data_IF_659999184690
#
_entry.id   IF_659999184690
#
_cell.length_a   1.000
_cell.length_b   1.000
_cell.length_c   1.000
_cell.angle_alpha   90.00
_cell.angle_beta   90.00
_cell.angle_gamma   90.00
#
_symmetry.space_group_name_H-M   'P 1'
#
loop_
_entity.id
_entity.type
_entity.pdbx_description
1 polymer ?
#
# COMPACT_ATOMS: atom_id res chain seq x y z
N UNK A 1 20.96 90.12 -93.63
CA UNK A 1 20.34 90.35 -94.85
C UNK A 1 20.77 91.88 -95.04
N UNK A 2 22.21 92.10 -95.61
CA UNK A 2 22.03 94.26 -96.01
C UNK A 2 21.49 94.20 -96.78
N UNK A 3 20.53 95.22 -96.39
CA UNK A 3 19.67 96.37 -97.34
C UNK A 3 19.76 96.24 -98.69
N UNK A 4 20.89 96.40 -99.26
CA UNK A 4 21.07 96.24 -101.20
C UNK A 4 21.27 94.89 -101.25
N UNK A 5 21.02 93.58 -100.73
CA UNK A 5 21.17 92.20 -100.82
C UNK A 5 19.01 91.76 -100.88
N UNK A 6 18.63 92.73 -100.09
CA UNK A 6 17.22 92.72 -99.98
C UNK A 6 16.62 93.22 -101.46
N UNK A 7 17.33 94.39 -101.43
CA UNK A 7 16.58 95.44 -102.83
C UNK A 7 17.10 94.78 -103.91
N UNK A 8 18.21 94.19 -104.07
CA UNK A 8 18.86 93.32 -105.27
C UNK A 8 17.68 91.70 -105.19
N UNK A 9 16.84 91.20 -104.21
CA UNK A 9 16.24 90.27 -103.97
C UNK A 9 14.84 90.85 -104.73
N UNK A 10 13.83 92.14 -104.03
CA UNK A 10 13.14 92.58 -104.56
C UNK A 10 12.74 92.83 -106.01
N UNK A 11 14.27 93.03 -106.77
CA UNK A 11 14.02 94.36 -107.95
C UNK A 11 14.23 92.44 -108.78
N UNK A 12 14.67 91.47 -108.09
CA UNK A 12 14.83 90.61 -109.09
C UNK A 12 13.17 89.44 -109.38
N UNK A 13 12.57 89.14 -108.04
CA UNK A 13 11.32 88.81 -108.11
C UNK A 13 10.04 89.85 -108.34
N UNK A 14 10.48 91.36 -108.75
CA UNK A 14 9.53 92.14 -109.38
C UNK A 14 9.64 92.07 -110.59
N UNK A 15 10.69 91.68 -111.47
CA UNK A 15 11.12 91.25 -112.86
C UNK A 15 10.47 89.84 -113.18
N UNK A 16 10.10 89.30 -112.37
CA UNK A 16 9.75 87.75 -112.27
C UNK A 16 8.36 87.23 -112.26
N UNK A 17 7.74 87.68 -111.47
CA UNK A 17 6.27 87.45 -110.96
C UNK A 17 5.68 89.05 -110.49
N UNK A 18 6.12 90.00 -110.94
CA UNK A 18 5.06 91.04 -110.80
C UNK A 18 5.05 92.10 -109.62
N UNK A 19 4.93 93.24 -109.55
CA UNK A 19 4.95 94.44 -108.39
C UNK A 19 4.00 93.52 -107.41
N UNK A 20 2.63 93.68 -107.09
CA UNK A 20 2.19 93.02 -106.20
C UNK A 20 2.47 91.56 -105.81
N UNK A 21 3.24 90.46 -106.25
CA UNK A 21 3.45 89.48 -105.55
C UNK A 21 5.36 89.21 -104.47
N UNK A 22 5.83 90.12 -105.40
CA UNK A 22 6.57 90.04 -105.35
C UNK A 22 6.99 91.43 -103.83
N UNK A 23 5.72 92.17 -103.99
CA UNK A 23 6.09 92.87 -102.25
C UNK A 23 5.24 91.98 -101.41
N UNK A 24 4.04 91.13 -101.71
CA UNK A 24 3.83 90.08 -101.08
C UNK A 24 4.44 89.34 -100.19
N UNK A 25 5.45 88.49 -101.06
CA UNK A 25 6.39 87.71 -100.45
C UNK A 25 7.46 88.32 -99.76
N UNK A 26 8.13 89.80 -100.12
CA UNK A 26 9.05 90.46 -99.51
C UNK A 26 8.46 91.10 -98.16
N UNK A 27 7.15 91.40 -97.78
CA UNK A 27 6.15 91.42 -96.56
C UNK A 27 6.50 90.55 -95.99
N UNK A 28 6.65 88.95 -96.18
CA UNK A 28 6.55 87.89 -95.26
C UNK A 28 7.77 87.66 -95.03
N UNK A 29 9.02 88.30 -95.87
CA UNK A 29 10.31 88.12 -94.89
C UNK A 29 10.37 88.81 -93.66
N UNK A 30 11.13 88.25 -92.94
CA UNK A 30 11.38 89.22 -91.48
C UNK A 30 12.20 90.21 -91.80
N UNK A 31 11.91 91.64 -91.22
CA UNK A 31 12.92 92.53 -91.51
C UNK A 31 14.19 92.48 -91.49
N UNK A 32 14.88 91.73 -90.16
CA UNK A 32 16.09 91.53 -90.09
C UNK A 32 15.99 89.94 -90.84
N UNK A 33 17.51 89.38 -91.15
CA UNK A 33 17.61 88.11 -91.96
C UNK A 33 17.44 87.03 -91.27
N UNK A 34 17.59 85.83 -92.09
CA UNK A 34 16.91 84.31 -91.01
C UNK A 34 18.24 84.29 -89.68
N UNK A 35 19.18 85.33 -90.07
CA UNK A 35 20.24 84.71 -88.72
C UNK A 35 19.47 85.42 -87.75
N UNK A 36 18.98 85.92 -87.61
CA UNK A 36 18.66 86.71 -86.50
C UNK A 36 16.67 86.04 -86.32
N UNK A 37 16.14 85.19 -86.68
CA UNK A 37 14.99 84.58 -86.11
C UNK A 37 15.18 83.47 -84.92
N UNK A 38 16.58 82.88 -85.16
CA UNK A 38 17.47 82.35 -83.89
C UNK A 38 18.44 83.36 -83.82
N UNK A 39 19.26 84.37 -82.90
CA UNK A 39 20.31 84.76 -82.89
C UNK A 39 21.21 83.76 -82.48
N UNK A 40 22.16 83.09 -82.73
CA UNK A 40 23.22 82.35 -82.51
C UNK A 40 23.14 82.32 -80.34
N UNK A 41 23.20 83.74 -80.09
CA UNK A 41 23.64 84.53 -78.96
C UNK A 41 22.48 84.09 -78.14
N UNK A 42 21.42 83.97 -78.58
CA UNK A 42 20.40 83.17 -77.65
C UNK A 42 19.68 81.85 -77.42
N UNK A 43 20.61 81.18 -78.73
CA UNK A 43 20.77 80.08 -78.50
C UNK A 43 21.79 79.52 -77.55
N UNK A 44 23.15 80.12 -77.82
CA UNK A 44 24.29 80.38 -76.40
C UNK A 44 23.74 80.19 -75.20
N UNK A 45 22.61 81.90 -74.90
CA UNK A 45 22.15 81.87 -74.08
C UNK A 45 21.27 80.41 -72.91
N UNK A 46 20.01 79.87 -74.00
CA UNK A 46 19.64 78.68 -74.34
C UNK A 46 20.35 77.69 -73.24
N UNK A 47 21.50 77.46 -74.01
CA UNK A 47 22.46 76.35 -73.62
C UNK A 47 22.90 76.34 -72.47
N UNK A 48 23.24 77.58 -72.17
CA UNK A 48 23.47 78.04 -70.53
C UNK A 48 22.82 77.74 -69.59
N UNK A 49 21.42 78.46 -69.44
CA UNK A 49 20.41 78.24 -68.80
C UNK A 49 20.01 76.42 -68.69
N UNK A 50 20.24 75.66 -69.58
CA UNK A 50 19.72 74.27 -69.69
C UNK A 50 20.97 73.51 -68.76
N UNK A 51 22.36 73.82 -69.00
CA UNK A 51 23.62 73.41 -68.46
C UNK A 51 23.40 73.90 -67.05
N UNK A 52 23.02 75.06 -66.52
CA UNK A 52 22.78 75.74 -65.50
C UNK A 52 21.68 74.83 -64.61
N UNK A 53 20.90 74.83 -65.66
CA UNK A 53 19.89 73.62 -64.96
C UNK A 53 20.10 72.21 -64.48
N UNK A 54 21.04 71.68 -65.60
CA UNK A 54 21.16 70.05 -65.32
C UNK A 54 21.94 69.93 -64.30
N UNK A 55 23.11 70.86 -63.96
CA UNK A 55 23.78 70.95 -62.68
C UNK A 55 23.06 71.32 -61.22
N UNK A 56 22.33 71.81 -61.08
CA UNK A 56 21.63 72.17 -60.57
C UNK A 56 20.62 71.25 -59.72
N UNK A 57 19.86 70.07 -61.09
CA UNK A 57 19.73 69.10 -60.89
C UNK A 57 20.57 68.09 -60.43
N UNK A 58 21.58 67.95 -60.68
CA UNK A 58 22.64 66.71 -60.67
C UNK A 58 23.30 66.83 -59.10
N UNK A 59 23.31 67.85 -58.11
CA UNK A 59 23.18 68.42 -57.20
C UNK A 59 22.01 68.21 -56.56
N UNK A 60 21.20 68.36 -56.96
CA UNK A 60 19.96 68.60 -55.97
C UNK A 60 19.47 66.47 -55.66
N UNK A 61 20.22 66.27 -56.98
CA UNK A 61 19.66 64.36 -56.94
C UNK A 61 20.99 63.99 -55.84
N UNK A 62 22.84 64.37 -55.69
CA UNK A 62 23.33 63.93 -55.13
C UNK A 62 22.89 64.22 -53.53
N UNK A 63 22.60 65.99 -53.25
CA UNK A 63 21.90 65.66 -51.46
C UNK A 63 21.05 64.86 -51.07
N UNK A 64 20.11 64.52 -52.37
CA UNK A 64 18.72 63.55 -52.16
C UNK A 64 19.62 61.94 -51.69
N UNK A 65 20.53 61.62 -52.28
CA UNK A 65 20.72 59.84 -52.42
C UNK A 65 21.22 60.35 -51.28
N UNK A 66 22.40 61.41 -50.44
CA UNK A 66 23.34 61.62 -49.14
C UNK A 66 21.98 61.23 -48.44
N UNK A 67 21.08 61.94 -48.35
CA UNK A 67 19.69 62.45 -47.47
C UNK A 67 19.31 60.92 -46.98
N UNK A 68 18.84 60.19 -48.19
CA UNK A 68 18.51 58.79 -47.97
C UNK A 68 19.53 57.60 -47.46
N UNK A 69 21.25 57.78 -48.11
CA UNK A 69 21.56 57.10 -47.21
C UNK A 69 21.71 57.31 -45.81
N UNK A 70 21.66 58.38 -45.29
CA UNK A 70 22.10 58.98 -43.74
C UNK A 70 20.81 58.83 -43.30
N UNK A 71 19.56 58.92 -43.61
CA UNK A 71 18.27 58.13 -43.04
C UNK A 71 17.84 56.56 -43.03
N UNK A 72 18.31 55.56 -43.81
CA UNK A 72 18.33 54.20 -43.88
C UNK A 72 19.49 53.88 -43.14
N UNK A 73 20.49 54.17 -42.69
CA UNK A 73 21.73 54.01 -42.08
C UNK A 73 20.86 54.21 -40.27
N UNK A 74 20.28 55.27 -40.18
CA UNK A 74 19.91 55.96 -39.34
C UNK A 74 18.69 54.52 -39.15
N UNK A 75 17.76 54.44 -39.69
CA UNK A 75 17.12 53.37 -39.21
C UNK A 75 17.52 52.08 -39.53
N UNK A 76 18.23 51.15 -39.78
CA UNK A 76 19.07 50.40 -39.37
C UNK A 76 19.44 50.02 -38.23
N UNK A 77 20.57 51.35 -38.07
CA UNK A 77 20.63 51.39 -36.35
C UNK A 77 19.81 50.88 -35.26
N UNK A 78 18.34 51.76 -35.57
CA UNK A 78 17.28 51.41 -35.06
C UNK A 78 16.84 50.24 -34.70
N UNK A 79 17.03 49.69 -36.05
CA UNK A 79 16.08 48.32 -35.79
C UNK A 79 17.27 47.22 -35.20
N UNK A 80 18.61 47.63 -35.50
CA UNK A 80 19.73 46.76 -34.83
C UNK A 80 19.26 46.88 -33.10
N UNK A 81 19.56 48.46 -32.63
CA UNK A 81 19.19 48.38 -31.11
C UNK A 81 18.02 47.80 -30.92
N UNK A 82 17.23 48.13 -31.38
CA UNK A 82 15.69 47.55 -31.22
C UNK A 82 15.63 46.13 -31.14
N UNK A 83 16.40 45.28 -31.66
CA UNK A 83 16.56 43.95 -31.88
C UNK A 83 17.40 43.44 -30.26
N UNK A 84 18.40 44.30 -30.33
CA UNK A 84 19.22 43.93 -29.33
C UNK A 84 18.61 44.10 -27.82
N UNK A 85 17.88 45.00 -27.77
CA UNK A 85 17.14 45.68 -26.43
C UNK A 85 15.98 44.30 -26.19
N UNK A 86 15.40 43.93 -27.35
CA UNK A 86 14.43 42.98 -27.40
C UNK A 86 14.71 41.39 -26.84
N UNK A 87 16.30 40.91 -27.60
CA UNK A 87 16.81 39.88 -27.06
C UNK A 87 17.26 39.93 -25.61
N UNK A 88 17.74 40.77 -25.05
CA UNK A 88 18.04 40.99 -23.60
C UNK A 88 16.85 41.11 -23.21
N UNK A 89 15.42 41.17 -23.01
CA UNK A 89 14.05 41.49 -22.51
C UNK A 89 14.14 39.76 -22.21
N UNK A 90 13.96 38.94 -23.84
CA UNK A 90 13.83 37.68 -24.02
C UNK A 90 14.63 36.72 -22.68
N UNK A 91 16.01 37.48 -22.99
CA UNK A 91 16.68 36.26 -22.09
C UNK A 91 16.47 36.46 -20.57
N UNK A 92 16.32 37.63 -19.89
CA UNK A 92 16.08 38.16 -18.83
C UNK A 92 14.92 37.59 -18.25
N UNK A 93 13.81 37.17 -19.32
CA UNK A 93 12.59 36.56 -18.82
C UNK A 93 12.78 35.10 -18.97
N UNK A 94 13.44 34.54 -19.97
CA UNK A 94 13.94 33.27 -19.83
C UNK A 94 14.91 32.66 -18.27
N UNK A 95 16.08 33.69 -17.75
CA UNK A 95 16.38 33.32 -16.70
C UNK A 95 15.08 33.82 -15.68
N UNK A 96 14.34 34.11 -15.66
CA UNK A 96 13.41 34.24 -14.64
C UNK A 96 12.52 33.31 -14.65
N UNK A 97 11.86 33.04 -15.72
CA UNK A 97 11.17 31.31 -15.55
C UNK A 97 11.95 29.99 -15.03
N UNK A 98 13.24 29.93 -15.42
CA UNK A 98 13.96 29.42 -15.09
C UNK A 98 14.56 28.64 -13.32
N UNK A 99 14.38 30.32 -12.81
CA UNK A 99 15.08 30.05 -11.57
C UNK A 99 13.24 29.91 -11.02
N UNK A 100 12.45 30.48 -11.10
CA UNK A 100 10.98 29.99 -10.55
C UNK A 100 10.91 28.65 -10.57
N UNK A 101 11.15 27.65 -11.81
CA UNK A 101 11.22 26.56 -12.08
C UNK A 101 11.87 25.77 -11.08
N UNK A 102 13.16 26.25 -11.30
CA UNK A 102 14.69 25.66 -9.52
C UNK A 102 13.63 25.56 -8.35
N UNK A 103 13.21 26.98 -8.11
CA UNK A 103 12.80 26.89 -6.59
C UNK A 103 11.11 26.03 -6.31
N UNK A 104 10.60 26.07 -7.69
CA UNK A 104 9.40 25.19 -7.61
C UNK A 104 9.38 23.56 -7.10
N UNK A 105 10.97 22.84 -8.17
CA UNK A 105 11.49 22.03 -7.96
C UNK A 105 11.73 21.37 -6.58
N UNK A 106 12.43 22.65 -6.13
CA UNK A 106 12.96 22.01 -4.87
C UNK A 106 12.27 22.27 -3.55
N UNK A 107 11.13 23.13 -3.73
CA UNK A 107 10.16 23.28 -3.01
C UNK A 107 9.19 22.11 -3.14
N UNK A 108 8.63 21.17 -4.31
CA UNK A 108 8.21 20.27 -4.17
C UNK A 108 9.14 18.63 -3.60
N UNK A 109 10.66 18.85 -4.12
CA UNK A 109 11.67 17.61 -3.07
C UNK A 109 11.33 17.30 -2.16
N UNK A 110 11.23 18.93 -1.30
CA UNK A 110 11.06 19.12 0.27
C UNK A 110 9.51 18.78 0.57
N UNK A 111 9.09 18.68 -0.09
CA UNK A 111 7.32 18.64 0.50
C UNK A 111 7.43 16.90 0.57
N UNK A 112 7.88 16.56 -0.63
CA UNK A 112 7.87 14.69 -1.08
C UNK A 112 8.79 13.88 -0.01
N UNK A 113 10.19 14.60 0.58
CA UNK A 113 10.69 14.27 1.22
C UNK A 113 10.18 13.78 2.98
N UNK A 114 9.36 15.61 3.43
CA UNK A 114 8.67 15.58 4.41
C UNK A 114 7.69 14.19 4.59
N UNK A 115 6.96 14.02 3.21
CA UNK A 115 6.13 13.18 3.20
C UNK A 115 6.11 11.90 3.54
N UNK A 116 7.25 11.73 2.84
CA UNK A 116 7.48 9.93 2.90
C UNK A 116 8.21 9.72 4.63
N UNK A 117 8.74 10.64 4.99
CA UNK A 117 9.26 10.49 6.06
C UNK A 117 8.46 10.25 7.46
N UNK A 118 7.22 11.06 7.06
CA UNK A 118 5.89 10.98 7.84
C UNK A 118 4.79 9.46 7.46
N UNK A 119 5.02 8.93 6.33
CA UNK A 119 4.50 7.28 5.86
C UNK A 119 5.62 6.94 6.59
N UNK A 120 6.93 6.80 6.77
CA UNK A 120 7.61 5.61 7.22
C UNK A 120 7.28 6.11 9.31
N UNK A 121 6.90 6.99 9.70
CA UNK A 121 6.59 7.38 10.85
C UNK A 121 5.49 6.26 11.52
N UNK A 122 4.50 6.54 10.15
CA UNK A 122 3.40 5.90 10.84
C UNK A 122 3.23 4.49 10.32
N UNK A 123 4.19 3.84 9.26
CA UNK A 123 4.53 2.68 9.42
C UNK A 123 4.99 1.61 10.69
N UNK A 124 5.86 2.65 11.22
CA UNK A 124 7.08 2.25 12.42
C UNK A 124 5.52 1.74 13.70
N UNK A 125 4.95 2.88 13.94
CA UNK A 125 4.26 3.36 14.74
C UNK A 125 3.33 2.47 14.50
N UNK A 126 2.46 2.57 13.61
CA UNK A 126 1.57 0.74 13.18
C UNK A 126 2.58 -0.54 13.35
N UNK A 127 3.82 -1.01 13.26
CA UNK A 127 3.93 -2.10 13.29
C UNK A 127 4.31 -2.43 15.01
N UNK A 128 4.65 -1.42 15.90
CA UNK A 128 4.77 -1.03 17.14
C UNK A 128 3.62 -1.33 17.86
N UNK A 129 2.56 -1.22 17.20
CA UNK A 129 0.96 -1.09 18.14
C UNK A 129 0.54 -2.62 17.81
N UNK A 130 1.10 -3.18 16.56
CA UNK A 130 0.64 -4.40 16.14
C UNK A 130 1.42 -5.51 16.91
N UNK A 131 2.62 -5.60 17.25
CA UNK A 131 3.65 -6.73 18.13
C UNK A 131 3.27 -6.34 19.33
N UNK A 132 2.76 -4.97 20.10
CA UNK A 132 1.93 -5.13 21.43
C UNK A 132 0.56 -5.61 21.24
N UNK A 133 -0.03 -5.83 20.38
CA UNK A 133 -1.14 -6.52 20.05
C UNK A 133 -1.20 -8.01 20.27
N UNK A 134 -0.24 -8.64 19.44
CA UNK A 134 0.16 -10.14 19.60
C UNK A 134 0.28 -10.17 20.76
N UNK A 135 1.50 -9.49 21.26
CA UNK A 135 1.69 -10.13 22.84
C UNK A 135 0.62 -10.17 23.55
N UNK A 136 0.11 -9.19 23.93
CA UNK A 136 -0.95 -8.93 24.76
C UNK A 136 -2.18 -10.18 24.52
N UNK A 137 -2.41 -10.41 23.55
CA UNK A 137 -3.19 -11.68 22.24
C UNK A 137 -2.65 -12.87 23.02
N UNK A 138 -1.48 -13.23 23.27
CA UNK A 138 -0.67 -14.48 23.40
C UNK A 138 -0.54 -14.83 24.82
N UNK A 139 -0.40 -13.26 25.56
CA UNK A 139 -0.72 -13.52 26.94
C UNK A 139 -1.50 -13.70 27.42
N UNK A 140 -3.01 -13.08 27.07
CA UNK A 140 -4.76 -13.71 27.29
C UNK A 140 -4.36 -15.16 27.10
N UNK A 141 -3.82 -15.36 25.94
CA UNK A 141 -3.67 -17.04 25.49
C UNK A 141 -3.16 -18.67 26.40
N UNK A 142 -2.38 -18.01 27.17
CA UNK A 142 -1.08 -18.51 28.08
C UNK A 142 -1.57 -18.69 28.84
N UNK A 143 -2.84 -17.50 30.12
CA UNK A 143 -3.03 -17.13 30.76
C UNK A 143 -4.39 -18.56 31.04
N UNK A 144 -5.34 -17.96 29.96
CA UNK A 144 -6.58 -19.63 29.75
C UNK A 144 -5.94 -20.59 29.64
N UNK A 145 -4.83 -20.86 29.20
CA UNK A 145 -4.25 -22.31 28.91
C UNK A 145 -3.76 -22.57 30.43
N UNK A 146 -3.46 -22.12 31.19
CA UNK A 146 -3.16 -22.13 32.76
C UNK A 146 -3.86 -22.85 33.19
N UNK A 147 -4.91 -21.68 33.43
CA UNK A 147 -6.22 -21.79 34.32
C UNK A 147 -6.75 -22.73 33.27
N UNK A 148 -6.90 -23.40 32.54
CA UNK A 148 -7.66 -24.89 31.28
C UNK A 148 -7.01 -25.82 32.40
N UNK A 149 -5.88 -26.13 32.40
CA UNK A 149 -4.90 -26.84 32.78
C UNK A 149 -5.05 -26.91 34.28
N UNK A 150 -4.74 -26.51 35.26
CA UNK A 150 -5.55 -26.12 36.41
C UNK A 150 -6.59 -27.35 36.81
N UNK A 151 -8.04 -26.26 35.96
CA UNK A 151 -9.10 -27.09 36.42
C UNK A 151 -9.17 -28.65 35.87
N UNK A 152 -8.29 -28.73 35.31
CA UNK A 152 -8.22 -30.68 34.71
C UNK A 152 -7.64 -31.42 35.59
N UNK A 153 -6.78 -30.83 36.09
CA UNK A 153 -5.84 -31.46 37.55
C UNK A 153 -7.12 -31.38 38.20
N UNK A 154 -7.57 -30.70 38.87
CA UNK A 154 -8.57 -30.67 39.98
C UNK A 154 -9.39 -31.79 39.89
N UNK A 155 -10.17 -31.64 38.21
CA UNK A 155 -11.32 -32.82 38.25
C UNK A 155 -10.08 -34.29 38.10
N UNK A 156 -9.91 -34.19 37.64
CA UNK A 156 -8.80 -35.79 37.91
C UNK A 156 -8.43 -35.61 39.13
N UNK A 157 -7.82 -35.11 40.15
CA UNK A 157 -7.72 -35.47 41.83
C UNK A 157 -9.20 -35.65 42.28
N UNK A 158 -9.98 -34.52 41.97
CA UNK A 158 -11.64 -35.18 42.49
C UNK A 158 -12.42 -36.41 42.16
N UNK A 159 -11.85 -37.23 40.77
CA UNK A 159 -12.20 -38.13 39.96
C UNK A 159 -11.42 -39.54 41.12
N UNK A 160 -10.25 -39.24 40.87
CA UNK A 160 -9.26 -40.30 41.63
C UNK A 160 -9.76 -40.50 42.97
N UNK A 161 -9.93 -39.12 44.05
CA UNK A 161 -10.72 -39.76 45.36
C UNK A 161 -11.90 -40.43 45.88
N UNK A 162 -12.85 -40.11 44.56
CA UNK A 162 -14.10 -40.46 44.74
C UNK A 162 -13.87 -42.20 44.18
N UNK A 163 -12.54 -42.46 43.52
CA UNK A 163 -12.60 -43.77 42.98
C UNK A 163 -12.11 -44.45 44.60
N UNK A 164 -11.17 -43.61 45.16
CA UNK A 164 -10.82 -44.38 46.29
C UNK A 164 -11.99 -44.65 47.30
N UNK A 165 -12.55 -43.55 47.50
CA UNK A 165 -13.59 -43.74 48.22
C UNK A 165 -14.43 -45.11 47.96
N UNK A 166 -14.61 -45.30 46.44
CA UNK A 166 -15.84 -46.33 45.93
C UNK A 166 -14.84 -47.75 45.79
N UNK A 167 -13.44 -47.94 46.13
CA UNK A 167 -12.71 -48.91 46.73
C UNK A 167 -12.76 -49.66 47.70
N UNK A 168 -12.86 -48.44 48.95
CA UNK A 168 -12.90 -48.47 50.25
C UNK A 168 -14.41 -49.02 50.94
N UNK A 169 -15.33 -47.82 50.57
CA UNK A 169 -17.01 -48.69 50.30
C UNK A 169 -16.66 -50.17 50.07
N UNK A 170 -16.31 -50.36 49.12
CA UNK A 170 -16.97 -52.36 48.15
C UNK A 170 -16.05 -53.05 49.57
N UNK A 171 -14.62 -52.95 49.82
CA UNK A 171 -13.76 -53.66 50.30
C UNK A 171 -14.48 -53.76 51.79
N UNK A 172 -15.10 -52.54 52.43
CA UNK A 172 -15.63 -52.58 53.53
C UNK A 172 -16.60 -53.20 53.92
N UNK A 173 -17.56 -53.51 53.00
CA UNK A 173 -18.59 -54.41 52.51
C UNK A 173 -18.32 -55.32 52.52
N UNK A 174 -17.44 -56.14 51.47
CA UNK A 174 -17.04 -57.75 51.32
C UNK A 174 -16.01 -57.97 52.50
N UNK A 175 -15.65 -57.43 53.49
CA UNK A 175 -15.47 -57.55 54.75
C UNK A 175 -16.13 -57.90 55.80
N UNK A 176 -17.11 -57.06 55.77
CA UNK A 176 -18.52 -57.90 56.77
C UNK A 176 -18.88 -59.01 55.96
N UNK A 177 -19.58 -58.80 54.72
CA UNK A 177 -20.03 -59.62 54.20
C UNK A 177 -19.02 -61.33 54.69
N UNK A 178 -17.71 -61.19 54.79
CA UNK A 178 -16.78 -62.33 55.15
C UNK A 178 -17.22 -62.53 56.36
N UNK A 179 -17.19 -61.90 57.59
CA UNK A 179 -17.30 -61.77 59.15
C UNK A 179 -18.55 -62.45 58.87
N UNK A 180 -20.14 -62.00 58.82
CA UNK A 180 -21.28 -62.67 58.72
C UNK A 180 -21.03 -64.13 58.00
N UNK A 181 -20.61 -64.60 57.59
CA UNK A 181 -20.24 -65.94 56.49
C UNK A 181 -19.29 -66.62 57.23
N UNK A 182 -18.30 -66.58 58.54
CA UNK A 182 -17.35 -67.19 59.28
C UNK A 182 -18.44 -67.17 60.88
N UNK A 183 -19.13 -66.29 60.89
CA UNK A 183 -20.09 -66.59 62.27
C UNK A 183 -21.15 -67.14 61.56
N UNK A 184 -21.65 -67.40 60.81
CA UNK A 184 -22.86 -68.31 60.07
C UNK A 184 -22.01 -69.89 59.99
N UNK A 185 -20.70 -69.52 59.48
CA UNK A 185 -20.26 -71.53 60.09
C UNK A 185 -19.87 -71.48 60.96
N UNK A 186 -19.15 -70.94 61.94
CA UNK A 186 -18.77 -71.17 63.40
C UNK A 186 -20.30 -71.39 63.78
N UNK A 187 -21.39 -70.93 63.91
CA UNK A 187 -22.60 -71.55 64.57
C UNK A 187 -23.09 -72.97 64.25
N UNK A 188 -22.64 -73.18 62.54
CA UNK A 188 -23.29 -74.43 61.97
C UNK A 188 -22.22 -75.36 62.75
N UNK A 189 -21.15 -75.16 62.88
CA UNK A 189 -20.00 -76.16 63.26
C UNK A 189 -20.04 -76.35 64.66
N UNK A 190 -20.41 -75.42 65.78
CA UNK A 190 -20.63 -75.61 67.02
C UNK A 190 -22.18 -76.21 67.56
N UNK A 191 -23.29 -76.27 66.59
CA UNK A 191 -23.96 -76.23 66.70
C UNK A 191 -24.39 -77.94 66.17
N UNK A 192 -23.16 -78.67 64.95
CA UNK A 192 -22.76 -79.74 65.08
C UNK A 192 -21.99 -80.50 66.06
N UNK A 193 -20.86 -80.07 66.21
CA UNK A 193 -20.24 -80.31 67.74
C UNK A 193 -21.34 -80.64 69.03
N UNK A 194 -22.18 -79.85 69.45
CA UNK A 194 -23.25 -80.00 70.31
C UNK A 194 -24.44 -80.98 69.78
N UNK A 195 -24.76 -81.32 68.92
CA UNK A 195 -25.27 -82.66 68.62
C UNK A 195 -24.23 -83.96 68.48
N UNK A 196 -22.99 -84.10 68.45
CA UNK A 196 -21.97 -85.48 68.24
C UNK A 196 -21.63 -85.40 69.66
N UNK A 197 -21.57 -84.51 70.49
CA UNK A 197 -21.53 -84.20 72.15
C UNK A 197 -22.77 -85.39 72.34
N UNK A 198 -24.06 -84.50 72.49
CA UNK A 198 -25.25 -85.45 73.21
C UNK A 198 -25.76 -86.78 72.27
N UNK A 199 -25.06 -86.93 71.39
CA UNK A 199 -25.28 -88.29 70.77
C UNK A 199 -24.27 -89.56 71.62
N UNK A 200 -22.80 -88.93 71.72
CA UNK A 200 -22.27 -89.51 72.70
C UNK A 200 -22.40 -90.07 74.15
N UNK A 201 -22.80 -88.57 74.64
CA UNK A 201 -23.16 -88.50 75.68
C UNK A 201 -24.79 -89.85 76.43
N UNK A 202 -26.05 -89.96 75.36
CA UNK A 202 -27.00 -90.27 75.20
C UNK A 202 -26.33 -92.33 74.88
N UNK A 203 -25.57 -92.71 74.17
CA UNK A 203 -24.84 -93.83 74.12
C UNK A 203 -24.52 -94.56 75.22
N UNK A 204 -23.57 -93.54 75.73
CA UNK A 204 -22.42 -93.78 76.72
C UNK A 204 -23.53 -94.53 77.78
N UNK A 205 -24.75 -93.49 78.34
CA UNK A 205 -25.62 -93.60 78.90
C UNK A 205 -26.79 -94.62 78.96
N UNK A 206 -26.66 -95.30 78.00
CA UNK A 206 -27.48 -96.43 77.33
C UNK A 206 -26.18 -97.72 77.98
N UNK A 207 -25.07 -97.29 77.13
CA UNK A 207 -24.11 -98.39 77.53
C UNK A 207 -24.01 -98.70 79.02
N UNK A 208 -23.57 -97.83 79.47
CA UNK A 208 -23.61 -97.78 80.68
C UNK A 208 -24.56 -98.15 81.79
N UNK A 209 -26.08 -98.22 81.55
CA UNK A 209 -27.61 -98.57 81.84
C UNK A 209 -27.50 -99.93 81.88
N UNK A 210 -27.14 -101.00 80.14
CA UNK A 210 -26.96 -101.94 79.86
C UNK A 210 -26.30 -102.89 80.45
N UNK A 211 -25.06 -102.12 80.86
CA UNK A 211 -24.21 -102.49 81.28
C UNK A 211 -24.41 -103.05 83.02
N UNK A 212 -25.30 -101.78 84.04
CA UNK A 212 -25.58 -102.33 84.85
C UNK A 212 -26.95 -103.20 85.34
N UNK A 213 -27.74 -103.29 83.47
CA UNK A 213 -28.87 -104.27 83.93
C UNK A 213 -28.31 -105.71 83.84
N UNK A 214 -27.15 -105.92 83.20
CA UNK A 214 -26.72 -106.94 82.91
C UNK A 214 -26.24 -108.01 83.71
N UNK A 215 -25.36 -106.63 85.12
CA UNK A 215 -24.21 -107.01 86.17
C UNK A 215 -25.64 -107.12 87.25
N UNK A 216 -26.62 -106.22 87.72
CA UNK A 216 -27.45 -107.02 88.47
C UNK A 216 -28.30 -108.38 88.03
N UNK A 217 -28.73 -108.69 86.73
CA UNK A 217 -29.13 -110.09 86.45
C UNK A 217 -27.94 -111.12 86.16
N UNK A 218 -26.71 -110.97 86.34
CA UNK A 218 -25.85 -111.77 86.71
C UNK A 218 -25.93 -111.98 88.06
N UNK A 219 -25.65 -110.52 88.78
CA UNK A 219 -25.34 -110.97 90.55
C UNK A 219 -26.74 -112.06 91.04
N UNK A 220 -28.00 -111.70 90.64
CA UNK A 220 -28.82 -112.18 90.77
C UNK A 220 -28.92 -113.68 90.76
N UNK A 221 -28.70 -113.67 89.22
CA UNK A 221 -28.44 -115.36 89.38
C UNK A 221 -27.42 -115.91 89.74
N UNK A 222 -26.38 -115.58 90.47
CA UNK A 222 -25.58 -116.08 91.09
C UNK A 222 -25.92 -116.09 92.27
N UNK A 223 -26.54 -115.44 93.00
CA UNK A 223 -27.47 -115.65 94.21
C UNK A 223 -27.95 -116.60 94.19
N UNK A 224 -28.88 -116.55 92.92
CA UNK A 224 -30.18 -117.70 93.12
C UNK A 224 -29.46 -119.13 92.90
N UNK A 225 -28.19 -118.98 91.83
CA UNK A 225 -27.91 -120.53 92.34
C UNK A 225 -26.84 -120.99 92.79
N UNK A 226 -26.31 -119.79 93.71
CA UNK A 226 -25.49 -120.34 95.09
C UNK A 226 -26.85 -120.57 96.49
N UNK A 227 -28.14 -119.74 96.17
CA UNK A 227 -28.66 -120.01 97.22
C UNK A 227 -29.23 -122.01 96.97
N UNK A 228 -29.52 -121.82 95.33
CA UNK A 228 -30.02 -123.65 95.00
C UNK A 228 -28.85 -124.51 95.51
N UNK A 229 -27.68 -124.30 95.60
CA UNK A 229 -26.68 -125.19 95.80
C UNK A 229 -25.97 -125.32 97.33
N UNK A 230 -26.55 -124.61 98.25
CA UNK A 230 -26.88 -124.48 99.50
C UNK A 230 -27.76 -125.28 100.28
N UNK A 231 -29.03 -125.22 99.74
CA UNK A 231 -30.43 -126.05 99.76
C UNK A 231 -30.12 -127.51 99.46
N UNK A 232 -29.25 -127.54 98.16
CA UNK A 232 -29.01 -129.08 97.81
C UNK A 232 -28.17 -129.46 98.94
N UNK A 233 -26.96 -128.65 99.12
CA UNK A 233 -25.89 -129.58 100.05
C UNK A 233 -26.59 -130.10 101.63
N UNK A 234 -27.54 -129.16 101.56
CA UNK A 234 -28.54 -129.17 103.27
C UNK A 234 -29.56 -130.70 103.42
N UNK A 235 -29.93 -131.07 101.68
CA UNK A 235 -30.57 -132.10 101.54
C UNK A 235 -29.74 -133.35 101.68
N UNK A 236 -28.66 -133.17 101.00
CA UNK A 236 -27.64 -134.27 100.92
C UNK A 236 -26.96 -134.71 101.96
N UNK A 237 -27.12 -133.81 103.06
CA UNK A 237 -26.51 -133.70 104.81
C UNK A 237 -27.72 -134.72 105.42
#
# INVERSE_FOLDING_TARGET
MTEERRHRLFTKLEEILGTEDATALMEHLPPVGWADVATNRELDVLRAAVEARIAALQSLLEARFTALEAALNARIDQVEAGGSARLGEVEARLNARIDRVEAGLNARLDQLEAGLNARIDQVEAGGSARSGEVEAALNARLDQLEAGLNARIDRVEAGLNARVDAVQTVLVARLEQLDSRFETRLGEAEATLGRDVGRVETELHREVSAATRTLFVAVTGLNLTLVAAVLAAVRLA
#
